data_IF_562395105484
#
_entry.id   IF_562395105484
#
_cell.length_a   1.000
_cell.length_b   1.000
_cell.length_c   1.000
_cell.angle_alpha   90.00
_cell.angle_beta   90.00
_cell.angle_gamma   90.00
#
_symmetry.space_group_name_H-M   'P 1'
#
loop_
_entity.id
_entity.type
_entity.pdbx_description
1 polymer ?
#
# COMPACT_ATOMS: atom_id res chain seq x y z
N UNK A 1 31.21 10.40 2.61
CA UNK A 1 30.05 11.15 1.69
C UNK A 1 28.95 10.16 2.02
N UNK A 2 28.11 11.10 3.10
CA UNK A 2 26.71 10.70 3.43
C UNK A 2 26.13 11.85 3.90
N UNK A 3 26.79 12.98 3.72
CA UNK A 3 25.73 14.27 3.63
C UNK A 3 24.76 14.76 3.09
N UNK A 4 24.46 14.21 2.09
CA UNK A 4 23.21 14.33 1.57
C UNK A 4 22.14 14.11 1.82
N UNK A 5 22.36 12.73 2.38
CA UNK A 5 20.68 12.11 2.90
C UNK A 5 20.31 12.48 4.54
N UNK A 6 20.87 13.01 4.89
CA UNK A 6 20.90 13.69 6.16
C UNK A 6 20.12 15.09 6.28
N UNK A 7 20.61 15.83 5.71
CA UNK A 7 19.65 17.32 5.81
C UNK A 7 18.57 17.44 6.45
N UNK A 8 17.61 16.55 5.48
CA UNK A 8 16.17 16.29 5.41
C UNK A 8 15.75 15.87 7.29
N UNK A 9 16.02 15.06 7.80
CA UNK A 9 16.04 14.73 9.11
C UNK A 9 15.86 15.76 10.37
N UNK A 10 16.31 16.85 9.87
CA UNK A 10 15.73 17.58 11.37
C UNK A 10 15.45 18.80 10.67
N UNK A 11 14.05 19.00 9.73
CA UNK A 11 13.76 20.06 8.93
C UNK A 11 12.29 19.02 9.07
N UNK A 12 11.03 19.34 9.10
CA UNK A 12 9.93 19.07 9.39
C UNK A 12 9.20 19.59 7.81
N UNK A 13 9.41 19.96 6.91
CA UNK A 13 9.11 20.04 5.14
C UNK A 13 9.74 19.52 4.81
N UNK A 14 11.00 19.35 5.04
CA UNK A 14 11.97 18.80 4.34
C UNK A 14 11.79 17.39 4.38
N UNK A 15 11.15 16.50 5.17
CA UNK A 15 10.91 15.76 5.92
C UNK A 15 9.40 15.08 5.72
N UNK A 16 8.78 16.13 4.97
CA UNK A 16 7.53 15.61 4.70
C UNK A 16 7.27 15.38 3.20
N UNK A 17 8.14 16.00 2.69
CA UNK A 17 8.58 15.62 0.86
C UNK A 17 9.10 14.37 0.91
N UNK A 18 10.20 14.16 2.00
CA UNK A 18 11.08 13.14 1.61
C UNK A 18 9.80 11.57 1.47
N UNK A 19 8.81 11.52 2.62
CA UNK A 19 7.83 10.89 3.05
C UNK A 19 7.31 10.66 1.29
N UNK A 20 6.56 11.57 0.46
CA UNK A 20 6.13 11.57 -0.65
C UNK A 20 7.23 10.65 -1.52
N UNK A 21 8.04 11.45 -1.43
CA UNK A 21 9.24 11.17 -2.56
C UNK A 21 9.66 9.87 -2.34
N UNK A 22 9.74 8.70 -1.39
CA UNK A 22 9.87 7.82 -1.28
C UNK A 22 9.00 6.68 -1.33
N UNK A 23 7.87 6.85 -0.90
CA UNK A 23 6.96 6.36 -1.31
C UNK A 23 6.63 6.39 -3.07
N UNK A 24 6.55 7.59 -3.59
CA UNK A 24 6.18 7.75 -5.31
C UNK A 24 7.50 6.72 -5.62
N UNK A 25 8.85 6.35 -5.29
CA UNK A 25 10.41 5.75 -5.65
C UNK A 25 9.54 4.31 -5.73
N UNK A 26 8.91 4.08 -4.64
CA UNK A 26 8.36 2.43 -3.90
C UNK A 26 7.36 2.24 -5.38
N UNK A 27 6.83 2.70 -5.54
CA UNK A 27 5.61 2.12 -7.18
C UNK A 27 6.96 2.35 -8.18
N UNK A 28 7.57 3.03 -8.12
CA UNK A 28 8.21 3.20 -9.63
C UNK A 28 9.65 1.86 -9.68
N UNK A 29 10.51 1.69 -8.35
CA UNK A 29 11.55 0.78 -8.20
C UNK A 29 11.01 -0.43 -7.29
N UNK A 30 10.95 -1.60 -7.73
CA UNK A 30 10.43 -2.88 -7.01
C UNK A 30 11.45 -3.34 -6.24
N UNK A 31 13.11 -2.74 -5.85
CA UNK A 31 14.36 -2.95 -5.15
C UNK A 31 14.11 -2.18 -4.21
N UNK A 32 13.10 -1.22 -4.18
CA UNK A 32 12.62 -0.07 -3.31
C UNK A 32 12.29 -0.92 -1.70
N UNK A 33 12.33 -0.72 -0.70
CA UNK A 33 11.97 -1.29 0.67
C UNK A 33 10.70 -0.86 1.13
N UNK A 34 9.91 0.50 0.11
CA UNK A 34 9.03 1.22 0.12
C UNK A 34 7.99 0.47 -1.22
N UNK A 35 8.57 -0.14 -2.06
CA UNK A 35 7.85 -0.79 -2.64
C UNK A 35 6.50 -2.27 -2.43
N UNK A 36 6.54 -2.82 -1.39
CA UNK A 36 5.61 -3.38 -0.62
C UNK A 36 5.70 -2.70 0.83
N UNK A 37 4.14 -3.04 1.03
CA UNK A 37 4.32 -2.21 2.59
C UNK A 37 3.21 -3.76 3.04
N UNK A 38 3.03 -3.36 4.43
CA UNK A 38 2.67 -4.08 5.20
C UNK A 38 0.51 -3.14 4.98
N UNK A 39 -0.10 -3.69 5.13
CA UNK A 39 -1.49 -3.16 4.82
C UNK A 39 -2.49 -3.37 6.03
N UNK A 40 -2.92 -2.88 7.17
CA UNK A 40 -3.72 -3.16 7.91
C UNK A 40 -5.26 -2.77 7.99
N UNK A 41 -6.03 -3.58 8.68
CA UNK A 41 -7.47 -3.69 8.19
C UNK A 41 -7.87 -4.59 9.25
N UNK A 42 -9.32 -4.40 9.72
CA UNK A 42 -9.64 -4.91 10.99
C UNK A 42 -11.23 -5.49 10.25
N UNK A 43 -12.00 -6.20 11.40
CA UNK A 43 -13.15 -6.61 11.17
C UNK A 43 -13.69 -7.10 12.89
N UNK A 44 -14.61 -7.77 12.83
CA UNK A 44 -15.28 -8.23 14.00
C UNK A 44 -14.32 -9.32 14.91
N UNK A 45 -12.93 -9.74 14.03
CA UNK A 45 -12.26 -10.74 14.80
C UNK A 45 -11.03 -10.01 15.45
N UNK A 46 -11.06 -8.70 15.18
CA UNK A 46 -9.58 -8.14 15.21
C UNK A 46 -9.10 -7.48 13.88
N UNK A 47 -7.82 -7.07 14.15
CA UNK A 47 -6.93 -6.70 13.42
C UNK A 47 -6.26 -7.44 12.22
N UNK A 48 -6.62 -7.37 11.36
CA UNK A 48 -5.96 -8.33 10.17
C UNK A 48 -4.31 -7.42 9.18
N UNK A 49 -3.40 -8.07 9.71
CA UNK A 49 -2.06 -7.22 7.99
C UNK A 49 -1.35 -8.47 7.24
N UNK A 50 -1.37 -7.93 5.97
CA UNK A 50 -0.57 -8.42 5.43
C UNK A 50 0.42 -7.79 4.24
N UNK A 51 1.04 -8.21 3.50
CA UNK A 51 1.98 -7.01 2.95
C UNK A 51 1.17 -7.28 1.79
N UNK A 52 1.05 -6.13 0.86
CA UNK A 52 0.42 -5.51 0.00
C UNK A 52 1.32 -4.97 -1.00
N UNK A 53 1.27 -4.85 -2.53
CA UNK A 53 2.19 -3.95 -3.66
C UNK A 53 2.07 -2.66 -3.60
N UNK A 54 2.58 -1.40 -3.03
CA UNK A 54 1.97 -0.29 -3.47
C UNK A 54 2.31 0.06 -5.23
N UNK A 55 1.06 0.79 -5.61
CA UNK A 55 0.70 0.27 -7.21
C UNK A 55 0.00 2.15 -8.02
N UNK A 56 0.36 3.11 -6.45
CA UNK A 56 0.07 4.23 -6.93
C UNK A 56 0.29 5.26 -5.57
N UNK A 57 0.79 6.20 -5.91
CA UNK A 57 1.05 7.37 -4.89
C UNK A 57 0.58 8.67 -5.52
N UNK A 58 -0.36 9.64 -5.32
CA UNK A 58 -0.78 11.04 -5.62
C UNK A 58 -0.85 11.55 -4.23
N UNK A 59 -0.09 12.89 -4.18
CA UNK A 59 0.46 13.42 -2.92
C UNK A 59 -0.31 14.63 -2.81
N UNK A 60 -1.15 15.33 -4.10
CA UNK A 60 -1.62 16.81 -4.41
C UNK A 60 -3.16 15.52 -3.66
N UNK A 61 -3.77 14.75 -3.91
CA UNK A 61 -4.57 14.21 -3.48
C UNK A 61 -4.25 13.25 -2.12
N UNK A 62 -3.71 13.01 -1.72
CA UNK A 62 -3.13 12.29 -0.49
C UNK A 62 -3.45 11.07 -0.47
N UNK A 63 -3.11 9.98 -1.87
CA UNK A 63 -3.98 8.86 -1.60
C UNK A 63 -2.88 7.52 -2.75
N UNK A 64 -2.90 6.64 -1.82
CA UNK A 64 -2.29 5.63 -1.70
C UNK A 64 -3.10 4.67 -2.34
N UNK A 65 -2.53 3.53 -3.46
CA UNK A 65 -3.22 2.84 -4.09
C UNK A 65 -2.56 1.59 -4.13
N UNK A 66 -3.33 0.52 -3.84
CA UNK A 66 -3.05 -0.82 -3.61
C UNK A 66 -4.33 -1.70 -4.62
N UNK A 67 -3.41 -2.78 -4.95
CA UNK A 67 -4.90 -3.76 -5.76
C UNK A 67 -5.11 -5.35 -4.88
N UNK A 68 -6.54 -5.69 -5.03
CA UNK A 68 -6.82 -6.39 -4.47
C UNK A 68 -7.84 -7.13 -5.47
N UNK A 69 -7.67 -8.51 -5.03
CA UNK A 69 -9.13 -9.56 -5.40
C UNK A 69 -10.09 -9.38 -5.08
N UNK A 70 -11.38 -9.31 -5.47
CA UNK A 70 -12.70 -8.71 -4.85
C UNK A 70 -13.40 -9.65 -4.01
N UNK A 71 -12.76 -11.60 -3.92
CA UNK A 71 -12.83 -12.41 -3.00
C UNK A 71 -12.15 -12.84 -1.89
N UNK A 72 -11.27 -11.79 -1.79
CA UNK A 72 -10.41 -12.14 -0.79
C UNK A 72 -10.56 -11.47 0.43
N UNK A 73 -10.86 -11.62 1.44
CA UNK A 73 -11.42 -11.53 2.97
C UNK A 73 -11.08 -9.76 3.53
N UNK A 74 -9.68 -9.39 2.74
CA UNK A 74 -9.88 -8.15 3.13
C UNK A 74 -10.52 -7.34 2.14
N UNK A 75 -11.10 -7.58 1.19
CA UNK A 75 -12.13 -7.06 0.46
C UNK A 75 -13.50 -6.65 1.15
N UNK A 76 -13.82 -7.90 1.97
CA UNK A 76 -14.82 -7.66 2.93
C UNK A 76 -14.71 -6.85 4.40
N UNK A 77 -13.21 -6.70 4.56
CA UNK A 77 -13.14 -6.31 6.16
C UNK A 77 -13.07 -4.82 5.56
N UNK A 78 -12.68 -4.40 4.26
CA UNK A 78 -12.77 -2.34 3.96
C UNK A 78 -14.14 -2.57 3.90
N UNK A 79 -14.90 -3.47 3.15
CA UNK A 79 -16.24 -3.00 2.97
C UNK A 79 -16.84 -2.47 4.82
N UNK A 80 -16.94 -2.97 5.07
CA UNK A 80 -17.35 -3.11 6.95
C UNK A 80 -16.70 -1.75 7.67
N UNK A 81 -15.46 -1.88 7.56
CA UNK A 81 -14.76 -0.82 8.26
C UNK A 81 -13.71 0.03 6.80
N UNK A 82 -13.68 1.05 6.93
CA UNK A 82 -12.82 1.55 5.91
C UNK A 82 -11.62 1.92 6.78
N UNK A 83 -11.17 2.02 8.15
CA UNK A 83 -10.11 2.32 8.59
C UNK A 83 -9.28 1.39 8.24
N UNK A 84 -7.75 1.84 7.95
CA UNK A 84 -6.65 1.31 7.52
C UNK A 84 -5.52 2.17 8.26
N UNK A 85 -4.23 1.30 8.59
CA UNK A 85 -3.03 1.55 8.82
C UNK A 85 -1.86 0.74 7.67
N UNK A 86 -1.02 1.55 7.26
CA UNK A 86 -0.14 1.25 5.83
C UNK A 86 0.96 1.25 6.84
N UNK A 87 1.86 0.21 6.95
CA UNK A 87 3.59 0.50 7.38
C UNK A 87 4.76 -0.29 6.12
N UNK A 88 5.64 1.01 6.33
CA UNK A 88 6.32 0.58 5.11
C UNK A 88 7.74 0.52 6.08
N UNK A 89 8.70 -0.49 5.56
CA UNK A 89 9.81 0.13 6.40
C UNK A 89 10.81 -0.22 5.59
N UNK A 90 11.95 0.05 5.25
CA UNK A 90 13.25 0.23 4.99
C UNK A 90 14.72 -0.11 5.81
N UNK A 91 14.45 -1.40 5.86
CA UNK A 91 16.32 -1.54 6.97
C UNK A 91 17.38 -0.98 6.37
N UNK A 92 17.42 -0.77 5.15
CA UNK A 92 18.50 -0.22 4.95
C UNK A 92 18.76 1.00 5.26
N UNK A 93 18.01 2.21 5.43
CA UNK A 93 18.13 3.04 5.38
C UNK A 93 17.89 3.36 6.93
N UNK A 94 16.69 2.43 7.69
CA UNK A 94 16.42 2.10 9.19
C UNK A 94 15.37 3.03 9.37
N UNK A 95 14.31 3.19 8.18
CA UNK A 95 13.16 4.32 7.58
C UNK A 95 11.84 3.50 7.63
N UNK A 96 11.03 3.95 8.73
CA UNK A 96 9.74 3.50 8.77
C UNK A 96 8.74 4.90 8.83
N UNK A 97 7.41 4.28 7.80
CA UNK A 97 6.52 5.12 7.69
C UNK A 97 5.17 4.84 7.55
N UNK A 98 4.65 5.20 8.46
CA UNK A 98 3.04 4.85 8.54
C UNK A 98 2.03 5.41 8.27
N UNK A 99 1.02 5.13 7.32
CA UNK A 99 -0.11 6.05 6.91
C UNK A 99 -1.41 5.91 7.57
N UNK A 100 -2.16 6.40 8.40
CA UNK A 100 -3.43 6.30 8.71
C UNK A 100 -3.94 6.39 7.50
N UNK A 101 -5.41 6.16 7.39
CA UNK A 101 -6.03 6.73 6.55
C UNK A 101 -7.67 6.02 6.48
N UNK A 102 -8.34 6.37 5.37
CA UNK A 102 -9.62 5.66 4.47
C UNK A 102 -9.69 5.05 3.32
N UNK A 103 -9.60 3.64 3.22
CA UNK A 103 -9.77 3.28 1.99
C UNK A 103 -10.97 3.36 1.40
N UNK A 104 -10.95 3.13 -0.08
CA UNK A 104 -12.06 2.36 -0.91
C UNK A 104 -12.05 1.90 -1.41
N UNK A 105 -12.82 0.77 -1.87
CA UNK A 105 -12.67 -0.48 -2.60
C UNK A 105 -13.34 0.26 -4.10
N UNK A 106 -12.94 0.20 -5.00
CA UNK A 106 -13.45 0.25 -6.77
C UNK A 106 -13.41 -0.65 -7.31
N UNK A 107 -14.71 -0.64 -8.19
CA UNK A 107 -14.67 -1.93 -8.83
C UNK A 107 -15.02 -1.14 -10.48
N UNK A 108 -16.14 -1.03 -10.63
CA UNK A 108 -16.70 -0.37 -12.44
C UNK A 108 -16.13 1.22 -12.10
N UNK A 109 -15.31 1.10 -12.03
CA UNK A 109 -14.75 2.87 -12.07
C UNK A 109 -13.66 3.28 -13.48
N UNK A 110 -13.73 4.21 -13.86
CA UNK A 110 -12.87 4.88 -14.31
C UNK A 110 -11.18 4.57 -13.97
N UNK A 111 -10.95 4.93 -12.99
CA UNK A 111 -9.88 4.83 -11.94
C UNK A 111 -9.67 3.32 -11.85
N UNK A 112 -10.31 2.47 -11.71
CA UNK A 112 -9.81 0.90 -11.66
C UNK A 112 -9.90 0.36 -12.84
N UNK A 113 -10.44 0.85 -13.90
CA UNK A 113 -10.29 0.64 -15.34
C UNK A 113 -8.99 0.46 -15.71
N UNK A 114 -8.55 2.49 -15.61
CA UNK A 114 -7.30 2.60 -15.84
C UNK A 114 -6.30 1.53 -14.97
N UNK A 115 -5.99 1.65 -13.60
CA UNK A 115 -5.54 0.56 -12.98
C UNK A 115 -5.52 -0.73 -13.45
N UNK A 116 -6.53 -1.32 -14.28
CA UNK A 116 -6.72 -2.52 -14.56
C UNK A 116 -5.78 -2.44 -15.88
N UNK A 117 -5.59 -1.82 -16.67
CA UNK A 117 -5.32 -1.68 -17.85
C UNK A 117 -3.86 -0.94 -17.48
N UNK A 118 -2.93 -0.39 -16.95
CA UNK A 118 -1.45 -0.31 -16.39
C UNK A 118 -1.04 -1.23 -15.60
N UNK A 119 -2.07 -2.71 -15.60
CA UNK A 119 -1.18 -3.91 -14.98
C UNK A 119 -0.52 -4.52 -15.63
N UNK A 120 1.00 -4.95 -15.35
CA UNK A 120 1.44 -6.13 -15.97
C UNK A 120 0.78 -7.39 -16.47
N UNK A 121 0.46 -8.22 -17.74
CA UNK A 121 -0.05 -9.12 -17.99
C UNK A 121 0.34 -10.55 -16.83
N UNK A 122 1.40 -10.48 -16.41
CA UNK A 122 1.67 -11.06 -15.63
C UNK A 122 1.34 -10.61 -14.57
N UNK A 123 1.14 -10.17 -13.60
CA UNK A 123 0.03 -9.36 -12.18
C UNK A 123 -1.53 -9.86 -12.38
N UNK A 124 -2.03 -9.50 -13.29
CA UNK A 124 -3.42 -9.63 -13.96
C UNK A 124 -3.51 -11.36 -13.86
N UNK A 125 -2.81 -12.52 -13.92
CA UNK A 125 -3.09 -13.59 -13.69
C UNK A 125 -3.73 -14.04 -12.33
N UNK A 126 -3.38 -13.61 -11.69
CA UNK A 126 -3.65 -14.23 -9.90
C UNK A 126 -5.49 -13.93 -9.94
N UNK A 127 -6.09 -13.34 -10.56
CA UNK A 127 -7.24 -12.69 -10.68
C UNK A 127 -7.59 -13.70 -11.21
N UNK A 128 -7.33 -14.57 -12.01
CA UNK A 128 -8.10 -15.84 -13.15
C UNK A 128 -8.01 -16.75 -12.03
N UNK A 129 -7.23 -16.96 -10.64
CA UNK A 129 -7.22 -17.95 -9.98
C UNK A 129 -8.54 -18.67 -9.94
N UNK A 130 -8.93 -20.35 -10.09
CA UNK A 130 -10.51 -20.56 -9.89
C UNK A 130 -10.51 -20.61 -8.17
N UNK A 131 -9.67 -20.87 -7.50
CA UNK A 131 -9.92 -20.30 -5.60
C UNK A 131 -9.75 -18.72 -5.15
N UNK A 132 -10.85 -18.65 -4.94
CA UNK A 132 -10.43 -17.05 -3.59
C UNK A 132 -9.30 -16.87 -2.93
N UNK A 133 -8.38 -15.93 -3.03
CA UNK A 133 -7.60 -15.67 -1.80
C UNK A 133 -7.99 -16.06 -0.50
N UNK A 134 -7.46 -16.97 0.14
CA UNK A 134 -7.52 -17.43 1.49
C UNK A 134 -8.60 -18.66 1.68
N UNK A 135 -9.01 -19.33 0.07
CA UNK A 135 -9.92 -20.78 0.48
C UNK A 135 -8.99 -21.66 0.98
N UNK A 136 -10.04 -22.97 1.46
CA UNK A 136 -8.97 -23.90 1.71
C UNK A 136 -9.26 -24.72 0.60
N UNK A 137 -8.10 -24.97 0.69
CA UNK A 137 -7.75 -26.23 -0.51
C UNK A 137 -6.92 -27.36 0.22
N UNK A 138 -7.14 -28.34 -0.43
CA UNK A 138 -6.38 -29.78 0.00
C UNK A 138 -4.63 -29.94 -0.52
N UNK A 139 -4.85 -29.26 -2.00
CA UNK A 139 -3.23 -29.52 -2.56
C UNK A 139 -3.21 -28.54 -2.27
N UNK A 140 -1.53 -27.82 -1.78
CA UNK A 140 -0.58 -26.43 -1.66
C UNK A 140 -0.90 -25.82 -3.64
N UNK A 141 -1.27 -26.67 -4.36
CA UNK A 141 -0.63 -26.70 -5.74
C UNK A 141 -2.01 -25.95 -6.50
N UNK A 142 -3.39 -26.18 -5.58
CA UNK A 142 -4.50 -25.98 -6.66
C UNK A 142 -4.54 -24.85 -6.49
N UNK A 143 -3.72 -23.29 -5.78
CA UNK A 143 -3.70 -22.14 -6.61
C UNK A 143 -2.64 -22.14 -7.70
N UNK A 144 -2.26 -22.80 -7.81
CA UNK A 144 -1.29 -22.87 -9.29
C UNK A 144 -1.78 -22.03 -10.38
N UNK A 145 -1.39 -21.50 -11.24
CA UNK A 145 -2.09 -21.26 -12.57
C UNK A 145 -2.11 -21.95 -13.70
N UNK A 146 -2.69 -23.04 -13.90
CA UNK A 146 -2.69 -24.26 -15.15
C UNK A 146 -2.54 -23.53 -15.91
N UNK A 147 -2.27 -24.19 -16.88
CA UNK A 147 -1.95 -24.17 -18.61
C UNK A 147 -3.17 -23.12 -18.93
N UNK A 148 -4.41 -24.11 -18.44
CA UNK A 148 -5.76 -23.43 -18.95
C UNK A 148 -6.16 -22.37 -18.67
N UNK A 149 -5.85 -21.54 -17.57
CA UNK A 149 -6.14 -20.36 -16.93
C UNK A 149 -4.62 -19.35 -17.34
N UNK A 150 -3.70 -19.94 -18.15
CA UNK A 150 -2.77 -19.53 -18.82
C UNK A 150 -3.22 -18.76 -19.94
N UNK A 151 -3.68 -19.58 -20.73
CA UNK A 151 -4.72 -18.87 -22.01
C UNK A 151 -5.25 -18.40 -21.84
N UNK A 152 -6.68 -18.35 -20.84
CA UNK A 152 -7.40 -17.22 -20.80
C UNK A 152 -7.24 -16.02 -21.24
N UNK A 153 -8.22 -15.16 -21.68
CA UNK A 153 -8.07 -14.04 -22.10
C UNK A 153 -7.65 -13.28 -20.77
N UNK A 154 -6.93 -12.69 -20.72
CA UNK A 154 -6.22 -11.75 -19.31
C UNK A 154 -7.44 -10.93 -19.09
N UNK A 155 -8.34 -10.54 -19.62
CA UNK A 155 -9.62 -9.46 -19.44
C UNK A 155 -10.54 -10.41 -18.36
N UNK A 156 -10.19 -12.28 -18.44
CA UNK A 156 -11.09 -12.63 -17.84
C UNK A 156 -11.27 -12.71 -16.30
N UNK A 157 -9.75 -12.06 -16.01
CA UNK A 157 -9.66 -11.33 -14.50
C UNK A 157 -10.61 -10.46 -14.26
N UNK A 158 -10.66 -9.36 -14.39
CA UNK A 158 -10.74 -7.85 -14.45
C UNK A 158 -12.04 -8.13 -13.43
N UNK A 159 -13.49 -8.95 -13.44
CA UNK A 159 -14.63 -8.84 -12.76
C UNK A 159 -14.13 -9.10 -11.07
N UNK A 160 -12.75 -10.02 -11.04
CA UNK A 160 -11.93 -9.60 -9.58
C UNK A 160 -11.41 -8.98 -9.37
N UNK A 161 -10.72 -8.36 -10.24
CA UNK A 161 -10.27 -6.78 -9.52
C UNK A 161 -10.75 -6.24 -8.88
N UNK A 162 -9.84 -5.42 -7.59
CA UNK A 162 -10.23 -4.35 -7.25
C UNK A 162 -9.05 -3.26 -7.21
N UNK A 163 -9.62 -2.10 -7.48
CA UNK A 163 -8.10 -0.85 -7.15
C UNK A 163 -8.63 -0.56 -5.52
N UNK A 164 -7.82 0.08 -4.37
CA UNK A 164 -8.08 0.63 -3.01
C UNK A 164 -7.19 1.17 -3.22
N UNK A 165 -7.99 2.42 -2.96
CA UNK A 165 -7.57 3.71 -2.97
C UNK A 165 -7.94 3.85 -1.39
N UNK A 166 -6.53 4.67 -0.78
CA UNK A 166 -6.24 4.91 0.44
C UNK A 166 -5.83 6.71 0.51
N UNK A 167 -7.20 7.52 1.40
CA UNK A 167 -6.87 8.94 1.48
C UNK A 167 -5.97 8.95 2.71
N UNK A 168 -4.98 9.29 2.77
CA UNK A 168 -3.96 9.47 4.08
C UNK A 168 -4.61 10.62 4.60
N UNK A 169 -4.94 10.27 6.06
CA UNK A 169 -5.51 11.37 7.26
C UNK A 169 -3.98 11.61 8.42
N UNK A 170 -3.35 10.64 8.04
CA UNK A 170 -2.55 11.09 8.97
C UNK A 170 -0.89 10.18 8.67
N UNK A 171 0.48 11.12 9.01
CA UNK A 171 1.51 10.72 8.69
C UNK A 171 2.31 10.71 9.60
N UNK A 172 3.00 9.29 10.08
CA UNK A 172 4.06 8.79 11.19
C UNK A 172 5.66 8.54 10.49
N UNK A 173 6.43 9.27 10.67
CA UNK A 173 7.73 9.17 10.29
C UNK A 173 8.31 8.78 11.22
N UNK A 174 9.32 7.93 11.41
CA UNK A 174 10.24 7.69 12.01
C UNK A 174 11.94 7.06 11.58
N UNK A 175 12.63 7.42 12.10
CA UNK A 175 14.12 7.44 11.66
C UNK A 175 14.82 6.35 12.94
N UNK A 176 15.47 5.32 12.64
CA UNK A 176 16.44 4.90 13.60
C UNK A 176 17.68 4.60 13.78
N UNK A 177 18.31 5.89 13.93
CA UNK A 177 19.99 6.05 14.08
C UNK A 177 20.27 5.53 15.75
N UNK A 178 21.82 4.72 15.47
CA UNK A 178 22.65 4.87 16.28
C UNK A 178 23.11 5.74 17.41
N UNK A 179 23.09 7.19 16.57
CA UNK A 179 23.19 8.20 17.16
C UNK A 179 22.14 9.57 17.46
N UNK A 180 20.88 8.62 17.62
CA UNK A 180 19.77 9.39 17.97
C UNK A 180 18.23 9.62 16.67
N UNK A 181 17.52 8.74 17.36
CA UNK A 181 16.21 8.69 16.68
C UNK A 181 15.62 10.28 16.28
N UNK A 182 14.92 10.17 14.93
CA UNK A 182 14.10 10.95 14.95
C UNK A 182 12.35 11.05 14.20
N UNK A 183 11.28 11.44 14.86
CA UNK A 183 10.16 11.08 14.86
C UNK A 183 9.68 12.20 14.40
N UNK A 184 8.44 12.16 13.41
CA UNK A 184 7.80 13.44 12.68
C UNK A 184 6.48 12.89 12.73
N UNK A 185 5.21 13.46 13.18
CA UNK A 185 4.11 13.42 12.84
C UNK A 185 3.11 14.22 12.11
N UNK A 186 2.32 13.89 11.09
CA UNK A 186 1.78 15.14 10.20
C UNK A 186 0.50 14.69 10.42
N UNK A 187 -0.64 15.44 10.58
CA UNK A 187 -2.18 15.08 10.65
C UNK A 187 -2.68 16.24 9.80
N UNK A 188 -3.67 15.52 8.84
CA UNK A 188 -4.30 16.59 8.05
C UNK A 188 -5.57 16.82 8.45
N UNK A 189 -5.82 18.15 8.37
CA UNK A 189 -6.53 19.29 9.79
C UNK A 189 -7.95 19.04 8.64
N UNK A 190 -8.35 18.65 7.22
CA UNK A 190 -8.94 19.20 6.68
C UNK A 190 -8.93 19.88 5.42
N UNK A 191 -8.22 20.90 5.26
CA UNK A 191 -7.15 21.80 4.67
C UNK A 191 -5.57 22.05 4.27
N UNK A 192 -5.24 21.51 5.41
CA UNK A 192 -4.03 21.55 5.40
C UNK A 192 -2.79 20.36 5.97
N UNK A 193 -2.03 20.32 5.87
CA UNK A 193 -0.54 19.31 7.07
C UNK A 193 -0.62 20.31 8.12
N UNK A 194 -0.63 19.62 9.53
CA UNK A 194 -0.42 20.54 10.95
C UNK A 194 1.21 18.76 11.61
N UNK A 195 2.28 19.45 11.12
CA UNK A 195 3.56 18.74 11.74
C UNK A 195 3.92 19.02 12.42
N UNK A 196 4.38 18.18 13.27
CA UNK A 196 4.99 18.12 14.72
C UNK A 196 6.04 17.26 14.87
N UNK A 197 7.65 17.59 15.55
CA UNK A 197 8.31 16.26 16.07
C UNK A 197 7.58 15.63 17.47
N UNK A 198 8.03 14.33 17.32
CA UNK A 198 7.35 13.41 18.71
C UNK A 198 9.08 13.04 19.35
N UNK A 199 8.95 12.38 20.39
CA UNK A 199 9.62 10.94 20.97
C UNK A 199 9.65 10.27 20.18
N UNK A 200 11.05 9.44 19.48
CA UNK A 200 11.16 8.33 19.01
C UNK A 200 10.10 6.91 19.85
#
# INVERSE_FOLDING_TARGET
MSDGLDAFRDDLDATFDEVWARLARGVADRRSGFHTVTLATMDADGPHARTVVLRGVERAMRTLRVHTDARSPKAGQLAGDPRVEVCAYDGRQKLQIRLRGLARVEDATPSADAAWRASAPGSRLCYRAAHAPGAAVDDPAAGDPSPAIRALDSETGRPNFRAVLIEVTRIDWLYLAATGHRRAVYAWTGAEWDGGWRAP
#
